data_IF_269280780964
#
_entry.id   IF_269280780964
#
_cell.length_a   1.000
_cell.length_b   1.000
_cell.length_c   1.000
_cell.angle_alpha   90.00
_cell.angle_beta   90.00
_cell.angle_gamma   90.00
#
_symmetry.space_group_name_H-M   'P 1'
#
loop_
_entity.id
_entity.type
_entity.pdbx_description
1 polymer ?
#
# COMPACT_ATOMS: atom_id res chain seq x y z
N UNK A 1 -11.62 29.11 17.43
CA UNK A 1 -11.48 28.32 16.09
C UNK A 1 -11.78 26.30 16.08
N UNK A 2 -13.00 26.51 15.54
CA UNK A 2 -13.73 25.33 15.91
C UNK A 2 -14.21 24.71 14.69
N UNK A 3 -13.84 23.02 13.91
CA UNK A 3 -14.37 22.76 12.49
C UNK A 3 -15.85 21.97 12.60
N UNK A 4 -17.06 22.76 11.67
CA UNK A 4 -17.96 22.35 12.35
C UNK A 4 -18.77 21.96 10.76
N UNK A 5 -19.61 20.87 11.05
CA UNK A 5 -20.28 20.54 9.63
C UNK A 5 -21.33 20.97 9.08
N UNK A 6 -20.88 22.11 7.91
CA UNK A 6 -21.58 22.80 6.62
C UNK A 6 -23.74 22.55 6.95
N UNK A 7 -23.99 23.68 6.99
CA UNK A 7 -25.48 23.82 7.10
C UNK A 7 -25.90 24.35 6.10
N UNK A 8 -27.39 24.07 5.36
CA UNK A 8 -27.88 24.78 4.14
C UNK A 8 -27.73 26.49 4.22
N UNK A 9 -28.02 27.14 5.72
CA UNK A 9 -28.08 28.18 5.96
C UNK A 9 -26.11 29.17 5.38
N UNK A 10 -25.26 27.84 5.87
CA UNK A 10 -24.09 28.49 5.96
C UNK A 10 -23.65 28.53 4.24
N UNK A 11 -24.37 28.27 3.20
CA UNK A 11 -24.38 28.38 1.56
C UNK A 11 -23.30 30.37 1.48
N UNK A 12 -24.40 30.79 1.93
CA UNK A 12 -23.87 32.34 1.52
C UNK A 12 -22.90 32.49 2.05
N UNK A 13 -22.26 32.15 3.07
CA UNK A 13 -20.63 32.23 3.66
C UNK A 13 -19.97 31.36 3.14
N UNK A 14 -20.15 30.07 2.45
CA UNK A 14 -19.69 28.94 1.98
C UNK A 14 -18.74 29.90 0.68
N UNK A 15 -19.77 30.45 -0.16
CA UNK A 15 -19.74 31.14 -1.68
C UNK A 15 -19.20 32.02 -1.31
N UNK A 16 -18.94 33.06 -0.34
CA UNK A 16 -18.27 34.48 0.11
C UNK A 16 -16.72 33.67 -0.19
N UNK A 17 -16.23 32.85 0.89
CA UNK A 17 -15.02 32.09 0.83
C UNK A 17 -14.34 31.71 -0.46
N UNK A 18 -15.01 31.29 -1.06
CA UNK A 18 -14.73 30.53 -2.43
C UNK A 18 -14.64 31.89 -3.06
N UNK A 19 -15.19 33.18 -3.15
CA UNK A 19 -15.24 34.12 -4.18
C UNK A 19 -13.99 34.91 -3.90
N UNK A 20 -13.92 35.17 -2.78
CA UNK A 20 -12.34 35.69 -2.18
C UNK A 20 -11.30 34.80 -2.38
N UNK A 21 -11.23 33.70 -2.28
CA UNK A 21 -10.37 33.21 -2.84
C UNK A 21 -9.70 32.81 -3.96
N UNK A 22 -10.81 32.51 -5.22
CA UNK A 22 -10.72 32.57 -6.47
C UNK A 22 -10.26 34.31 -6.99
N UNK A 23 -10.64 35.29 -6.31
CA UNK A 23 -10.11 36.47 -7.31
C UNK A 23 -8.70 36.46 -6.29
N UNK A 24 -8.17 36.45 -4.97
CA UNK A 24 -7.19 36.14 -4.27
C UNK A 24 -5.91 35.50 -5.12
N UNK A 25 -6.31 34.11 -5.88
CA UNK A 25 -5.30 33.44 -6.59
C UNK A 25 -5.20 33.99 -8.20
N UNK A 26 -6.36 34.38 -8.57
CA UNK A 26 -6.10 34.78 -10.00
C UNK A 26 -5.48 36.21 -9.95
N UNK A 27 -5.59 37.01 -9.20
CA UNK A 27 -4.18 38.33 -8.74
C UNK A 27 -2.98 37.73 -8.41
N UNK A 28 -2.69 36.18 -8.14
CA UNK A 28 -1.32 36.01 -8.10
C UNK A 28 -1.04 35.09 -9.28
N UNK A 29 -1.80 35.06 -10.36
CA UNK A 29 -2.19 33.89 -11.46
C UNK A 29 -2.09 32.55 -11.34
N UNK A 30 -2.42 32.67 -10.42
CA UNK A 30 -2.95 30.78 -9.88
C UNK A 30 -4.68 30.53 -10.57
N UNK A 31 -4.93 29.88 -11.55
CA UNK A 31 -6.59 30.16 -12.31
C UNK A 31 -6.43 28.55 -11.83
N UNK A 32 -6.52 28.15 -10.63
CA UNK A 32 -7.11 26.59 -10.02
C UNK A 32 -8.63 26.57 -10.28
N UNK A 33 -9.41 27.73 -9.85
CA UNK A 33 -10.84 27.75 -10.28
C UNK A 33 -11.26 28.55 -11.50
N UNK A 34 -11.89 28.16 -12.23
CA UNK A 34 -12.63 28.14 -13.75
C UNK A 34 -13.97 29.25 -13.23
N UNK A 35 -14.46 29.88 -14.40
CA UNK A 35 -16.10 30.38 -14.27
C UNK A 35 -16.84 28.67 -14.00
N UNK A 36 -16.24 27.63 -14.39
CA UNK A 36 -17.29 26.43 -14.55
C UNK A 36 -17.65 25.98 -13.10
N UNK A 37 -16.06 25.94 -12.15
CA UNK A 37 -15.74 25.23 -10.97
C UNK A 37 -15.10 26.19 -9.99
N UNK A 38 -15.71 26.07 -8.33
CA UNK A 38 -16.40 25.37 -8.34
C UNK A 38 -18.52 26.28 -8.25
N UNK A 39 -18.83 25.10 -8.71
CA UNK A 39 -20.31 26.19 -8.84
C UNK A 39 -21.25 26.21 -7.54
N UNK A 40 -22.05 26.77 -7.41
CA UNK A 40 -23.09 27.21 -6.29
C UNK A 40 -23.74 25.43 -6.43
N UNK A 41 -24.34 24.44 -7.13
CA UNK A 41 -24.55 23.83 -7.32
C UNK A 41 -24.08 22.18 -6.96
N UNK A 42 -22.73 22.53 -7.04
CA UNK A 42 -21.71 21.53 -6.46
C UNK A 42 -21.46 21.97 -4.61
N UNK A 43 -21.35 23.17 -4.40
CA UNK A 43 -21.79 23.48 -3.19
C UNK A 43 -22.77 23.12 -2.27
N UNK A 44 -23.99 23.64 -2.88
CA UNK A 44 -25.18 22.66 -2.10
C UNK A 44 -25.06 20.93 -3.03
N UNK A 45 -24.62 20.70 -2.82
CA UNK A 45 -24.34 18.96 -3.06
C UNK A 45 -23.43 18.37 -2.22
N UNK A 46 -22.44 19.61 -1.59
CA UNK A 46 -21.73 19.26 -0.27
C UNK A 46 -22.72 19.38 0.44
N UNK A 47 -23.69 20.48 0.89
CA UNK A 47 -24.04 20.26 2.41
C UNK A 47 -25.00 19.24 2.15
N UNK A 48 -25.39 18.85 1.39
CA UNK A 48 -27.33 17.94 1.15
C UNK A 48 -26.40 16.74 1.21
N UNK A 49 -24.53 16.03 0.97
CA UNK A 49 -24.53 14.77 1.02
C UNK A 49 -24.07 15.00 2.49
N UNK A 50 -23.31 16.26 3.39
CA UNK A 50 -23.30 15.97 4.82
C UNK A 50 -21.55 15.92 4.51
N UNK A 51 -21.01 16.10 3.35
CA UNK A 51 -19.38 15.76 3.38
C UNK A 51 -18.29 17.26 3.12
N UNK A 52 -19.28 18.47 3.37
CA UNK A 52 -18.38 19.93 3.88
C UNK A 52 -17.99 20.21 4.72
N UNK A 53 -17.50 21.40 5.22
CA UNK A 53 -16.69 21.54 6.51
C UNK A 53 -16.67 23.11 6.51
N UNK A 54 -16.72 23.94 7.39
CA UNK A 54 -16.75 24.74 7.75
C UNK A 54 -15.42 25.28 9.32
N UNK A 55 -13.94 26.22 8.74
CA UNK A 55 -13.46 26.31 9.86
C UNK A 55 -13.61 27.65 10.92
N UNK A 56 -14.39 27.80 11.87
CA UNK A 56 -15.28 29.02 12.30
C UNK A 56 -14.21 29.67 13.42
N UNK A 57 -13.96 30.86 13.44
CA UNK A 57 -13.35 31.53 14.35
C UNK A 57 -14.10 32.92 15.06
N UNK A 58 -14.16 32.72 16.10
CA UNK A 58 -15.39 33.78 16.98
C UNK A 58 -16.59 34.08 16.22
N UNK A 59 -17.03 32.27 15.71
CA UNK A 59 -17.88 32.84 14.97
C UNK A 59 -18.72 33.10 13.16
N UNK A 60 -16.88 33.53 12.72
CA UNK A 60 -16.85 33.78 11.58
C UNK A 60 -16.36 32.61 11.02
N UNK A 61 -16.91 32.39 9.70
CA UNK A 61 -16.38 31.49 8.65
C UNK A 61 -15.60 31.72 8.21
N UNK A 62 -14.15 31.17 8.13
CA UNK A 62 -13.15 31.40 7.76
C UNK A 62 -12.22 30.81 6.87
N UNK A 63 -12.87 29.35 6.53
CA UNK A 63 -12.67 28.40 5.91
C UNK A 63 -13.54 27.56 5.35
N UNK A 64 -13.37 27.15 4.48
CA UNK A 64 -14.41 25.64 3.99
C UNK A 64 -13.58 24.59 3.22
N UNK A 65 -14.04 23.40 3.47
CA UNK A 65 -13.43 21.88 2.44
C UNK A 65 -14.34 20.96 1.96
N UNK A 66 -14.33 20.18 1.14
CA UNK A 66 -15.32 19.11 1.50
C UNK A 66 -14.20 17.73 1.79
N UNK A 67 -14.50 16.32 1.97
CA UNK A 67 -14.43 15.24 2.06
C UNK A 67 -15.52 14.14 1.69
N UNK A 68 -15.16 13.09 0.74
CA UNK A 68 -16.18 12.21 0.56
C UNK A 68 -15.13 11.13 -0.27
N UNK A 69 -15.59 9.82 -0.80
CA UNK A 69 -15.22 8.75 -1.41
C UNK A 69 -15.38 9.07 -2.92
N UNK A 70 -15.94 10.28 -3.18
CA UNK A 70 -15.90 10.28 -4.63
C UNK A 70 -14.85 11.22 -5.61
N UNK A 71 -14.23 10.20 -6.75
CA UNK A 71 -13.29 10.13 -7.29
C UNK A 71 -13.54 10.43 -8.42
N UNK A 72 -12.84 11.75 -9.10
CA UNK A 72 -13.14 12.39 -10.33
C UNK A 72 -12.46 11.08 -11.54
N UNK A 73 -13.04 10.85 -12.18
CA UNK A 73 -12.75 9.84 -13.82
C UNK A 73 -11.79 9.99 -14.05
N UNK A 74 -11.03 11.08 -14.22
CA UNK A 74 -9.19 11.18 -14.41
C UNK A 74 -8.51 10.37 -13.41
N UNK A 75 -9.03 10.27 -11.96
CA UNK A 75 -7.89 9.67 -11.23
C UNK A 75 -7.83 8.29 -12.00
N UNK A 76 -8.58 7.51 -12.55
CA UNK A 76 -8.84 6.00 -13.62
C UNK A 76 -6.98 5.62 -13.79
N UNK A 77 -6.61 7.06 -14.62
CA UNK A 77 -5.31 6.79 -15.01
C UNK A 77 -4.28 7.44 -14.41
N UNK A 78 -4.67 7.36 -12.85
CA UNK A 78 -3.44 7.58 -11.98
C UNK A 78 -2.88 6.56 -11.27
N UNK A 79 -1.96 6.06 -11.14
CA UNK A 79 -1.34 4.75 -10.62
C UNK A 79 -1.11 5.05 -9.03
N UNK A 80 -1.74 4.91 -8.32
CA UNK A 80 -2.09 5.37 -7.11
C UNK A 80 -1.39 4.28 -6.25
N UNK A 81 -0.74 4.71 -5.10
CA UNK A 81 0.19 3.98 -4.39
C UNK A 81 -0.92 2.72 -3.11
N UNK A 82 -1.96 3.32 -3.23
CA UNK A 82 -2.46 1.97 -2.28
C UNK A 82 -4.29 1.99 -2.97
N UNK A 83 -4.00 0.55 -3.51
CA UNK A 83 -5.51 0.33 -4.07
C UNK A 83 -6.38 -0.47 -3.11
N UNK A 84 -7.86 0.75 -2.62
CA UNK A 84 -8.23 0.33 -1.74
C UNK A 84 -9.21 1.23 -2.21
N UNK A 85 -10.63 0.90 -2.15
CA UNK A 85 -12.50 1.05 -2.17
C UNK A 85 -12.52 1.91 -1.59
N UNK A 86 -11.84 2.06 -0.21
CA UNK A 86 -12.59 2.79 1.01
C UNK A 86 -10.81 4.17 0.71
N UNK A 87 -11.53 5.43 0.44
CA UNK A 87 -10.60 6.36 0.30
C UNK A 87 -11.38 7.56 -0.10
N UNK A 88 -10.63 8.28 1.28
CA UNK A 88 -11.12 9.70 1.18
C UNK A 88 -10.34 10.91 0.30
N UNK A 89 -10.93 11.57 -0.01
CA UNK A 89 -10.64 12.60 -1.32
C UNK A 89 -10.82 14.07 -0.65
N UNK A 90 -9.76 15.10 -0.79
CA UNK A 90 -10.40 16.19 -0.34
C UNK A 90 -10.40 17.03 -1.25
N UNK A 91 -11.25 17.69 -1.21
CA UNK A 91 -12.36 18.71 -2.59
C UNK A 91 -12.16 20.66 -1.90
N UNK A 92 -11.71 20.88 -2.27
CA UNK A 92 -12.22 22.51 -2.49
C UNK A 92 -11.73 23.34 -1.20
N UNK A 93 -10.30 23.05 -0.83
CA UNK A 93 -10.22 23.35 0.10
C UNK A 93 -9.64 24.76 0.55
N UNK A 94 -10.31 25.78 1.05
CA UNK A 94 -10.06 27.21 0.71
C UNK A 94 -10.01 27.62 2.51
N UNK A 95 -8.69 28.74 2.25
CA UNK A 95 -8.95 29.31 3.67
C UNK A 95 -8.90 31.01 3.02
N UNK A 96 -9.77 31.70 3.74
CA UNK A 96 -9.47 33.23 3.56
C UNK A 96 -8.71 33.89 3.11
N UNK A 97 -8.09 34.52 2.55
CA UNK A 97 -6.60 35.34 2.35
C UNK A 97 -6.30 36.14 3.37
N UNK A 98 -7.11 36.74 4.08
CA UNK A 98 -6.32 37.46 5.06
C UNK A 98 -6.05 36.76 6.51
N UNK A 99 -7.06 35.10 6.21
CA UNK A 99 -6.29 34.14 7.85
C UNK A 99 -5.42 32.87 6.78
N UNK A 100 -4.36 33.11 5.85
CA UNK A 100 -3.80 32.38 4.93
C UNK A 100 -2.34 32.45 5.90
N UNK A 101 -1.83 31.59 5.68
CA UNK A 101 -0.11 32.00 6.43
C UNK A 101 -0.26 31.84 7.83
N UNK A 102 -1.14 31.59 8.71
CA UNK A 102 -1.73 31.63 10.13
C UNK A 102 -1.35 29.96 10.93
N UNK A 103 -1.47 28.81 9.82
CA UNK A 103 -1.77 27.63 9.77
C UNK A 103 -2.77 26.91 10.06
N UNK A 104 -4.03 27.56 9.86
CA UNK A 104 -5.12 27.19 9.38
C UNK A 104 -5.94 26.38 7.95
N UNK A 105 -4.72 26.28 7.33
CA UNK A 105 -4.79 24.98 6.44
C UNK A 105 -4.46 23.23 7.40
N UNK A 106 -2.53 23.70 7.48
CA UNK A 106 -2.13 22.72 8.48
C UNK A 106 -3.38 21.53 9.47
N UNK A 107 -4.38 22.87 10.19
CA UNK A 107 -5.36 22.35 11.28
C UNK A 107 -5.78 21.28 10.68
N UNK A 108 -6.71 21.86 8.94
CA UNK A 108 -7.82 21.32 8.29
C UNK A 108 -6.87 20.23 7.60
N UNK A 109 -5.76 19.66 7.49
CA UNK A 109 -5.23 18.52 7.23
C UNK A 109 -5.43 18.07 8.74
N UNK A 110 -4.65 18.51 9.79
CA UNK A 110 -4.94 17.36 10.58
C UNK A 110 -6.29 16.71 11.16
N UNK A 111 -7.34 17.22 11.22
CA UNK A 111 -8.82 17.35 11.20
C UNK A 111 -9.16 15.76 10.20
N UNK A 112 -8.79 16.44 9.21
CA UNK A 112 -8.90 14.99 8.00
C UNK A 112 -8.28 13.87 8.05
N UNK A 113 -7.39 14.16 8.45
CA UNK A 113 -6.23 12.58 8.68
C UNK A 113 -7.12 11.96 9.95
N UNK A 114 -7.29 12.46 11.03
CA UNK A 114 -7.93 11.89 12.17
C UNK A 114 -9.15 11.57 12.02
N UNK A 115 -10.29 12.44 11.06
CA UNK A 115 -10.92 11.64 10.65
C UNK A 115 -10.98 10.23 9.66
N UNK A 116 -10.21 10.50 9.06
CA UNK A 116 -9.78 9.16 8.23
C UNK A 116 -9.52 8.10 8.90
N UNK A 117 -8.75 8.27 9.76
CA UNK A 117 -8.34 7.29 10.88
C UNK A 117 -9.32 6.31 11.46
N UNK A 118 -10.22 7.54 12.13
CA UNK A 118 -11.38 7.09 12.86
C UNK A 118 -12.32 6.14 12.35
N UNK A 119 -12.38 6.70 10.56
CA UNK A 119 -13.72 5.90 9.64
C UNK A 119 -12.84 5.06 9.01
N UNK A 120 -11.52 4.28 9.34
CA UNK A 120 -10.85 3.11 8.77
C UNK A 120 -10.63 3.73 7.74
N UNK A 121 -10.65 4.17 7.02
CA UNK A 121 -10.04 4.70 5.36
C UNK A 121 -8.26 4.56 5.29
N UNK A 122 -7.82 4.14 4.50
CA UNK A 122 -6.47 3.38 3.60
C UNK A 122 -5.85 4.13 3.63
N UNK A 123 -6.69 5.73 2.59
CA UNK A 123 -5.84 6.90 2.16
C UNK A 123 -6.41 7.78 1.87
N UNK A 124 -5.94 8.68 1.98
CA UNK A 124 -6.39 10.06 1.59
C UNK A 124 -5.75 10.61 0.37
N UNK A 125 -6.75 11.41 -0.85
CA UNK A 125 -6.28 11.39 -2.10
C UNK A 125 -6.26 12.68 -2.77
N UNK A 126 -5.84 13.46 -2.89
CA UNK A 126 -6.46 14.92 -3.69
C UNK A 126 -5.62 15.14 -4.74
N UNK A 127 -5.80 16.33 -6.21
CA UNK A 127 -5.69 17.17 -6.51
C UNK A 127 -4.99 18.44 -6.37
N UNK A 128 -4.07 18.95 -6.52
CA UNK A 128 -3.44 20.22 -7.10
C UNK A 128 -2.92 20.72 -7.97
N UNK A 129 -3.24 21.89 -8.17
CA UNK A 129 -2.90 22.79 -8.96
C UNK A 129 -1.11 23.14 -9.17
N UNK A 130 -0.85 22.48 -10.64
CA UNK A 130 0.91 22.62 -10.43
C UNK A 130 1.31 23.82 -10.38
N UNK A 131 0.91 24.80 -10.54
CA UNK A 131 0.89 26.42 -10.08
C UNK A 131 0.65 26.87 -9.00
N UNK A 132 0.61 26.32 -7.94
CA UNK A 132 -0.20 26.69 -6.95
C UNK A 132 1.03 26.32 -5.90
N UNK A 133 1.96 26.68 -5.71
CA UNK A 133 3.46 26.54 -4.97
C UNK A 133 3.07 26.49 -3.73
N UNK A 134 1.86 27.39 -2.75
CA UNK A 134 1.66 27.06 -1.78
C UNK A 134 1.11 26.03 -1.37
N UNK A 135 -0.54 25.62 -1.92
CA UNK A 135 -0.59 24.30 -1.77
C UNK A 135 -0.09 23.30 -2.37
N UNK A 136 1.02 23.28 -2.83
CA UNK A 136 2.24 22.16 -2.97
C UNK A 136 2.96 21.71 -1.95
N UNK A 137 3.89 22.75 -1.62
CA UNK A 137 4.42 22.87 -0.15
C UNK A 137 3.78 22.32 0.88
N UNK A 138 2.16 22.86 0.84
CA UNK A 138 1.64 22.29 2.44
C UNK A 138 1.58 21.08 2.06
N UNK A 139 1.30 20.19 0.88
CA UNK A 139 0.98 19.13 1.18
C UNK A 139 2.08 18.42 1.00
N UNK A 140 3.16 18.56 0.74
CA UNK A 140 5.18 17.93 0.71
C UNK A 140 5.09 17.88 1.58
N UNK A 141 5.05 19.03 2.60
CA UNK A 141 5.14 19.20 4.06
C UNK A 141 4.60 18.07 4.96
N UNK A 142 3.28 18.20 4.50
CA UNK A 142 2.55 17.32 5.51
C UNK A 142 2.33 15.71 4.87
N UNK A 143 3.56 14.87 4.62
CA UNK A 143 3.64 13.74 4.07
C UNK A 143 2.61 12.91 2.98
N UNK A 144 2.16 14.11 2.50
CA UNK A 144 1.62 13.54 0.82
C UNK A 144 2.18 13.38 -0.07
N UNK A 145 2.50 12.19 -0.58
CA UNK A 145 3.48 11.92 -1.80
C UNK A 145 2.64 12.14 -3.58
N UNK A 146 3.25 12.75 -4.01
CA UNK A 146 2.93 12.61 -5.28
C UNK A 146 3.20 12.00 -6.26
N UNK A 147 2.14 10.88 -6.77
CA UNK A 147 1.78 9.89 -7.27
C UNK A 147 1.58 9.88 -8.77
N UNK A 148 1.11 10.93 -8.88
CA UNK A 148 1.01 11.09 -11.05
C UNK A 148 0.25 13.03 -10.92
N UNK A 149 0.08 12.87 -12.41
CA UNK A 149 -0.27 14.06 -12.61
C UNK A 149 -1.75 13.85 -14.09
N UNK A 150 -2.70 14.82 -13.87
CA UNK A 150 -3.44 14.63 -14.70
C UNK A 150 -4.30 16.28 -15.19
N UNK A 151 -4.98 16.26 -16.26
CA UNK A 151 -5.61 17.36 -16.85
C UNK A 151 -7.25 16.96 -17.24
N UNK A 152 -7.82 17.86 -16.21
CA UNK A 152 -8.91 18.05 -15.96
C UNK A 152 -9.65 18.71 -17.71
N UNK A 153 -11.00 18.80 -18.22
CA UNK A 153 -11.14 18.64 -19.15
C UNK A 153 -11.36 20.70 -19.18
N UNK A 154 -11.56 20.99 -20.49
CA UNK A 154 -10.90 22.38 -20.49
C UNK A 154 -10.35 22.81 -19.80
N UNK A 155 -9.24 22.63 -19.19
CA UNK A 155 -7.88 22.86 -17.99
C UNK A 155 -6.39 22.73 -18.95
N UNK A 156 -5.59 23.82 -19.49
CA UNK A 156 -4.40 23.84 -20.20
C UNK A 156 -3.04 23.41 -19.11
N UNK A 157 -3.74 23.80 -18.11
CA UNK A 157 -2.54 23.54 -17.28
C UNK A 157 -2.57 22.21 -15.92
N UNK A 158 -1.73 21.33 -15.82
CA UNK A 158 -1.92 19.77 -15.18
C UNK A 158 -2.22 19.75 -13.76
N UNK A 159 -2.52 19.22 -13.17
CA UNK A 159 -2.41 18.96 -11.26
C UNK A 159 -1.96 17.97 -11.19
N UNK A 160 -1.01 17.93 -9.71
CA UNK A 160 -0.64 16.66 -9.19
C UNK A 160 -1.64 16.30 -8.53
N UNK A 161 -1.18 15.00 -8.12
CA UNK A 161 -2.35 14.11 -7.58
C UNK A 161 -1.65 13.73 -6.50
N UNK A 162 -1.89 13.38 -5.51
CA UNK A 162 -1.31 13.65 -4.13
C UNK A 162 -1.61 12.46 -3.31
N UNK A 163 -1.55 11.13 -2.54
CA UNK A 163 -2.35 10.19 -2.10
C UNK A 163 -1.22 9.97 -0.39
N UNK A 164 -1.55 9.99 0.66
CA UNK A 164 -1.07 9.63 2.22
C UNK A 164 -1.79 8.70 2.67
N UNK A 165 -1.00 7.65 2.84
CA UNK A 165 -1.63 6.31 3.47
C UNK A 165 -1.87 6.72 4.82
N UNK A 166 -3.16 6.24 5.91
CA UNK A 166 -3.95 6.64 6.66
C UNK A 166 -2.91 5.87 7.95
N UNK A 167 -2.24 6.55 8.78
CA UNK A 167 -1.47 5.81 9.75
C UNK A 167 -1.55 4.55 10.24
N UNK A 168 -2.97 4.11 10.24
CA UNK A 168 -3.42 3.01 10.84
C UNK A 168 -3.75 2.47 9.47
N UNK A 169 -3.22 1.36 9.14
CA UNK A 169 -3.66 0.09 8.46
C UNK A 169 -3.31 -0.80 10.00
N UNK A 170 -4.60 -0.82 10.70
CA UNK A 170 -4.70 -1.47 11.48
C UNK A 170 -3.61 -3.02 11.58
N UNK A 171 -2.76 -3.31 11.71
CA UNK A 171 -3.02 -4.93 12.08
C UNK A 171 -3.51 -5.59 13.30
N UNK A 172 -4.30 -6.61 12.13
CA UNK A 172 -5.21 -7.35 12.99
C UNK A 172 -5.28 -7.82 14.69
N UNK A 173 -6.54 -7.02 14.94
CA UNK A 173 -6.30 -7.09 16.45
C UNK A 173 -5.76 -8.23 16.95
N UNK A 174 -6.16 -9.72 16.26
CA UNK A 174 -5.46 -11.11 16.56
C UNK A 174 -4.06 -11.23 16.55
N UNK A 175 -3.51 -10.50 15.38
CA UNK A 175 -2.06 -10.29 15.58
C UNK A 175 -1.31 -9.26 16.76
N UNK A 176 -1.97 -9.01 17.26
CA UNK A 176 -1.36 -7.59 17.99
C UNK A 176 -0.90 -8.39 19.36
N UNK A 177 -1.34 -9.27 19.97
CA UNK A 177 -0.59 -9.88 21.42
C UNK A 177 0.43 -10.60 21.24
N UNK A 178 0.76 -10.86 20.23
CA UNK A 178 1.67 -11.91 19.68
C UNK A 178 2.93 -10.76 18.99
N UNK A 179 2.75 -9.90 17.95
CA UNK A 179 3.60 -9.30 18.03
C UNK A 179 4.02 -8.39 19.10
N UNK A 180 3.20 -8.26 20.01
CA UNK A 180 4.27 -7.47 20.68
C UNK A 180 4.55 -8.28 21.93
N UNK A 181 4.46 -9.72 22.42
CA UNK A 181 5.37 -11.13 22.91
C UNK A 181 6.86 -10.77 22.35
N UNK A 182 6.51 -11.03 20.71
CA UNK A 182 7.70 -11.41 19.71
C UNK A 182 8.67 -9.60 20.28
N UNK A 183 8.04 -8.52 19.77
CA UNK A 183 8.75 -7.50 19.96
C UNK A 183 9.47 -7.48 21.41
N UNK A 184 8.67 -7.80 22.86
CA UNK A 184 9.20 -7.56 23.85
C UNK A 184 10.47 -8.55 24.01
N UNK A 185 10.02 -10.06 23.79
CA UNK A 185 10.90 -10.99 24.03
C UNK A 185 12.25 -10.85 23.09
N UNK A 186 12.51 -10.19 21.99
CA UNK A 186 14.04 -9.58 21.15
C UNK A 186 14.62 -8.51 21.80
N UNK A 187 13.72 -7.28 22.91
CA UNK A 187 14.10 -6.38 23.50
C UNK A 187 14.43 -7.12 24.79
N UNK A 188 13.81 -8.04 25.60
CA UNK A 188 14.43 -8.00 26.53
C UNK A 188 15.72 -9.36 26.78
N UNK A 189 15.84 -9.95 25.73
CA UNK A 189 17.25 -10.41 25.48
C UNK A 189 18.15 -9.94 24.85
N UNK A 190 18.59 -8.78 23.82
CA UNK A 190 18.77 -8.08 23.16
C UNK A 190 18.54 -6.73 23.35
N UNK A 191 18.56 -6.04 23.90
CA UNK A 191 18.44 -4.43 24.36
C UNK A 191 18.96 -3.63 22.99
N UNK A 192 20.37 -3.89 22.97
CA UNK A 192 21.50 -2.98 22.00
C UNK A 192 21.43 -3.38 20.80
N UNK A 193 20.76 -4.65 20.15
CA UNK A 193 21.05 -5.20 18.63
C UNK A 193 20.10 -4.61 18.31
N UNK A 194 18.50 -4.26 19.06
CA UNK A 194 17.23 -4.48 17.81
C UNK A 194 17.56 -2.98 17.89
N UNK A 195 17.09 -2.32 16.33
CA UNK A 195 17.10 -1.18 16.11
C UNK A 195 15.25 -0.70 15.50
N UNK A 196 14.82 -2.06 14.92
CA UNK A 196 13.23 -2.40 14.92
C UNK A 196 13.22 -3.14 14.33
N UNK A 197 11.54 -3.56 14.57
CA UNK A 197 10.55 -4.41 14.13
C UNK A 197 9.63 -4.32 12.96
N UNK A 198 9.97 -4.52 11.83
CA UNK A 198 8.27 -3.75 11.15
C UNK A 198 7.45 -5.16 10.21
N UNK A 199 6.46 -5.04 10.33
CA UNK A 199 5.71 -6.38 9.69
C UNK A 199 5.17 -5.30 8.48
N UNK A 200 5.28 -6.31 6.96
CA UNK A 200 5.28 -6.11 5.63
C UNK A 200 4.24 -7.35 4.95
N UNK A 201 4.01 -6.73 3.50
CA UNK A 201 3.27 -7.26 2.83
C UNK A 201 1.78 -7.90 3.71
N UNK A 202 1.39 -8.86 3.61
CA UNK A 202 -0.40 -9.16 3.49
C UNK A 202 -0.87 -8.57 4.54
N UNK A 203 -0.10 -7.94 5.58
CA UNK A 203 -0.76 -7.35 6.94
C UNK A 203 -0.69 -6.18 6.91
N UNK A 204 0.65 -5.72 6.54
CA UNK A 204 0.95 -4.09 5.98
C UNK A 204 -0.02 -3.85 5.07
N UNK A 205 -0.82 -4.30 4.02
CA UNK A 205 -1.43 -4.04 3.16
C UNK A 205 -2.69 -4.21 3.39
N UNK A 206 -3.53 -4.47 4.61
CA UNK A 206 -4.33 -4.43 5.13
C UNK A 206 -5.20 -5.58 4.20
N UNK A 207 -4.77 -6.75 3.79
CA UNK A 207 -5.29 -7.99 3.30
C UNK A 207 -4.89 -9.32 4.13
N UNK A 208 -4.67 -8.97 5.21
CA UNK A 208 -4.59 -10.41 6.02
C UNK A 208 -5.50 -11.52 5.60
N UNK A 209 -5.20 -12.94 5.83
CA UNK A 209 -6.37 -13.39 6.02
C UNK A 209 -5.94 -14.52 6.93
N UNK A 210 -6.72 -14.73 7.84
CA UNK A 210 -6.26 -16.02 9.06
C UNK A 210 -6.29 -16.95 8.45
N UNK A 211 -6.89 -17.53 7.15
CA UNK A 211 -6.69 -18.81 6.62
C UNK A 211 -5.22 -19.07 6.30
N UNK A 212 -4.74 -18.26 5.25
CA UNK A 212 -3.57 -17.92 4.09
C UNK A 212 -2.90 -17.30 4.20
N UNK A 213 -2.62 -16.21 4.89
CA UNK A 213 -1.42 -15.35 4.98
C UNK A 213 -0.26 -15.69 5.60
N UNK A 214 0.59 -15.73 5.67
CA UNK A 214 1.77 -15.20 6.69
C UNK A 214 1.99 -13.97 7.54
N UNK A 215 2.96 -13.82 8.30
CA UNK A 215 3.08 -12.98 8.66
C UNK A 215 4.90 -12.45 8.61
N UNK A 216 5.15 -11.85 7.38
CA UNK A 216 5.88 -11.15 7.38
C UNK A 216 6.97 -10.11 7.91
N UNK A 217 7.77 -10.34 8.54
CA UNK A 217 8.79 -9.64 9.47
C UNK A 217 10.22 -9.12 8.95
N UNK A 218 10.43 -8.05 9.29
CA UNK A 218 11.56 -7.54 9.06
C UNK A 218 12.29 -6.92 10.43
N UNK A 219 13.11 -7.90 10.83
CA UNK A 219 13.96 -7.10 11.95
C UNK A 219 14.85 -6.66 11.62
N UNK A 220 15.57 -5.51 12.08
CA UNK A 220 16.41 -4.29 11.36
C UNK A 220 17.20 -4.22 13.11
N UNK A 221 18.78 -4.95 12.76
CA UNK A 221 19.55 -4.81 13.79
C UNK A 221 20.64 -3.94 13.62
N UNK A 222 21.26 -3.28 14.85
CA UNK A 222 22.25 -2.32 14.77
C UNK A 222 23.46 -2.91 14.75
N UNK A 223 24.29 -4.45 15.52
CA UNK A 223 24.69 -5.68 14.86
C UNK A 223 24.17 -6.81 14.59
N UNK A 224 24.99 -7.68 14.33
CA UNK A 224 24.27 -8.97 13.64
C UNK A 224 24.56 -9.86 14.87
N UNK A 225 23.32 -10.68 14.60
CA UNK A 225 23.65 -11.72 15.84
C UNK A 225 24.45 -12.76 15.75
N UNK A 226 25.27 -13.63 16.87
CA UNK A 226 26.63 -13.85 16.87
C UNK A 226 25.92 -15.40 16.76
N UNK A 227 26.81 -16.00 16.74
CA UNK A 227 26.20 -17.67 17.43
C UNK A 227 25.87 -18.21 18.45
N UNK A 228 26.01 -17.30 19.66
CA UNK A 228 25.52 -17.38 20.97
C UNK A 228 24.37 -17.10 20.98
N UNK A 229 23.74 -16.16 20.00
CA UNK A 229 22.77 -15.48 20.00
C UNK A 229 21.83 -16.71 19.32
N UNK A 230 21.44 -17.13 18.65
CA UNK A 230 21.17 -18.04 17.89
C UNK A 230 20.19 -19.06 18.40
N UNK A 231 20.57 -19.58 19.39
CA UNK A 231 19.73 -20.51 20.11
C UNK A 231 18.78 -19.32 21.11
N UNK A 232 18.71 -18.51 21.34
CA UNK A 232 17.92 -17.62 21.64
C UNK A 232 16.42 -17.04 20.96
N UNK A 233 17.45 -16.30 19.84
CA UNK A 233 16.26 -16.03 18.64
C UNK A 233 15.38 -17.62 18.21
N UNK A 234 16.14 -18.65 18.08
CA UNK A 234 15.15 -20.40 17.89
C UNK A 234 14.15 -19.91 19.10
N UNK A 235 14.83 -19.89 20.28
CA UNK A 235 13.81 -19.93 21.67
C UNK A 235 12.62 -19.12 21.98
N UNK A 236 13.07 -18.07 21.22
CA UNK A 236 12.03 -17.26 20.97
C UNK A 236 10.83 -17.26 20.11
N UNK A 237 11.27 -17.76 18.98
CA UNK A 237 10.13 -17.99 17.60
C UNK A 237 9.55 -19.05 18.62
N UNK A 238 10.12 -20.55 18.61
CA UNK A 238 9.80 -21.86 19.33
C UNK A 238 8.39 -21.26 20.76
N UNK A 239 8.60 -19.95 21.50
CA UNK A 239 7.97 -19.56 22.23
C UNK A 239 6.50 -19.08 21.46
N UNK A 240 6.93 -18.34 20.36
CA UNK A 240 5.51 -17.44 19.70
C UNK A 240 4.93 -18.41 19.12
N UNK A 241 5.70 -19.54 18.39
CA UNK A 241 4.91 -20.55 17.87
C UNK A 241 3.88 -21.79 18.60
N UNK A 242 4.28 -21.39 19.93
CA UNK A 242 3.59 -22.53 21.00
C UNK A 242 2.53 -21.61 21.19
N UNK A 243 2.82 -20.51 21.76
CA UNK A 243 1.34 -19.16 22.96
C UNK A 243 0.28 -18.76 21.84
N UNK A 244 0.71 -18.66 20.55
CA UNK A 244 -0.03 -17.39 19.35
C UNK A 244 -0.33 -18.99 18.17
N UNK A 245 -1.70 -18.64 18.16
CA UNK A 245 -2.08 -19.55 16.73
C UNK A 245 -1.45 -19.47 15.65
N UNK A 246 -1.14 -17.71 15.04
CA UNK A 246 -0.51 -17.27 14.01
C UNK A 246 1.24 -17.51 14.22
N UNK A 247 1.60 -17.55 15.43
CA UNK A 247 3.31 -18.01 15.35
C UNK A 247 3.73 -18.60 14.66
N UNK A 248 3.38 -19.95 14.10
CA UNK A 248 4.33 -20.81 12.98
C UNK A 248 4.11 -20.39 11.88
N UNK A 249 3.01 -19.01 11.00
CA UNK A 249 3.19 -18.47 10.18
C UNK A 249 4.17 -17.48 9.91
N UNK A 250 4.85 -17.48 10.56
CA UNK A 250 6.20 -16.00 11.00
C UNK A 250 6.85 -16.34 10.10
N UNK A 251 6.97 -15.59 8.92
CA UNK A 251 8.39 -15.15 8.30
C UNK A 251 9.35 -14.40 8.01
N UNK A 252 10.40 -14.45 7.98
CA UNK A 252 11.22 -12.78 7.98
C UNK A 252 12.83 -13.28 8.20
N UNK A 253 13.08 -11.98 8.41
CA UNK A 253 14.64 -11.50 8.30
C UNK A 253 14.87 -10.88 9.28
N UNK A 254 16.27 -10.92 9.24
CA UNK A 254 17.31 -10.53 10.21
C UNK A 254 18.32 -9.61 9.69
N UNK A 255 18.36 -8.45 9.32
CA UNK A 255 19.87 -8.18 8.87
C UNK A 255 19.80 -6.63 9.92
N UNK A 256 21.07 -5.93 9.32
CA UNK A 256 21.74 -4.93 9.32
C UNK A 256 21.34 -3.76 8.77
N UNK A 257 21.40 -2.36 9.49
CA UNK A 257 20.67 -0.89 9.24
C UNK A 257 21.62 -0.85 7.53
N UNK A 258 22.96 -1.10 7.63
CA UNK A 258 23.72 -0.94 6.16
C UNK A 258 22.75 -1.79 4.98
N UNK A 259 22.71 -2.64 5.15
CA UNK A 259 21.77 -3.81 4.60
C UNK A 259 20.16 -3.43 3.64
N UNK A 260 19.71 -2.51 4.62
CA UNK A 260 18.10 -2.09 4.26
C UNK A 260 18.27 -1.26 2.81
N UNK A 261 17.56 -1.57 1.83
CA UNK A 261 17.25 -1.23 0.37
C UNK A 261 18.09 -1.86 -0.39
N UNK A 262 19.17 -2.55 0.09
CA UNK A 262 19.77 -3.24 -0.89
C UNK A 262 19.38 -4.49 -1.12
N UNK A 263 19.64 -5.52 -2.43
CA UNK A 263 19.62 -6.62 -2.85
C UNK A 263 20.17 -7.61 -2.07
N UNK A 264 19.71 -8.95 -2.56
CA UNK A 264 20.62 -10.09 -2.21
C UNK A 264 21.86 -10.29 -2.82
N UNK A 265 22.06 -9.89 -4.41
CA UNK A 265 23.32 -9.92 -5.13
C UNK A 265 24.43 -8.67 -4.71
N UNK A 266 24.09 -7.93 -3.85
CA UNK A 266 24.64 -6.57 -3.44
C UNK A 266 25.03 -7.04 -1.83
N UNK A 267 24.64 -7.80 -1.05
CA UNK A 267 24.68 -8.22 0.65
C UNK A 267 25.31 -9.75 0.91
N UNK A 268 25.93 -9.62 2.32
CA UNK A 268 25.97 -11.10 2.55
C UNK A 268 24.64 -11.90 3.34
N UNK A 269 25.08 -13.02 3.08
CA UNK A 269 23.95 -13.89 3.54
C UNK A 269 23.30 -13.49 5.04
N UNK A 270 22.16 -14.06 5.51
CA UNK A 270 21.85 -13.14 6.87
C UNK A 270 20.78 -14.20 7.51
N UNK A 271 20.39 -14.14 9.00
CA UNK A 271 19.92 -15.04 9.36
C UNK A 271 18.06 -14.89 8.94
N UNK A 272 17.40 -15.87 8.63
CA UNK A 272 15.80 -15.28 8.33
C UNK A 272 15.29 -16.94 8.77
N UNK A 273 13.89 -16.40 9.26
CA UNK A 273 13.16 -17.43 9.70
C UNK A 273 11.91 -18.06 8.92
N UNK A 274 11.29 -19.21 8.13
CA UNK A 274 10.82 -19.35 7.20
C UNK A 274 10.50 -20.85 7.41
N UNK A 275 8.99 -21.35 7.28
CA UNK A 275 8.91 -23.28 7.14
C UNK A 275 8.92 -23.42 8.98
N UNK A 276 8.92 -22.46 10.10
CA UNK A 276 9.22 -22.56 11.28
C UNK A 276 10.38 -23.26 12.18
N UNK A 277 11.42 -23.03 11.25
CA UNK A 277 12.81 -23.24 10.99
C UNK A 277 13.86 -21.70 10.86
N UNK A 278 14.82 -21.46 11.85
CA UNK A 278 15.92 -20.44 12.00
C UNK A 278 16.78 -20.87 11.01
N UNK A 279 16.98 -20.30 9.94
CA UNK A 279 18.31 -19.93 9.30
C UNK A 279 19.47 -19.27 9.67
N UNK A 280 20.52 -20.03 9.96
CA UNK A 280 21.52 -18.93 10.21
C UNK A 280 22.50 -18.34 8.82
N UNK A 281 22.50 -18.92 7.93
CA UNK A 281 22.69 -18.68 6.83
C UNK A 281 22.44 -18.84 5.80
N UNK A 282 21.83 -17.74 4.87
CA UNK A 282 21.28 -17.88 3.61
C UNK A 282 20.66 -16.53 3.27
N UNK A 283 19.83 -16.75 1.98
CA UNK A 283 19.23 -15.68 1.60
C UNK A 283 17.58 -16.13 1.19
N UNK A 284 16.80 -15.29 1.83
CA UNK A 284 15.91 -15.11 1.63
C UNK A 284 14.36 -14.47 0.48
N UNK A 285 13.71 -13.98 0.92
CA UNK A 285 13.39 -12.77 -0.11
C UNK A 285 13.26 -11.79 -0.44
N UNK A 286 14.81 -11.19 0.35
CA UNK A 286 14.88 -9.58 -0.35
C UNK A 286 15.29 -8.71 -2.01
N UNK A 287 14.13 -8.33 -2.50
CA UNK A 287 14.14 -7.70 -3.76
C UNK A 287 13.22 -6.25 -3.71
N UNK A 288 13.05 -5.79 -5.01
CA UNK A 288 12.36 -4.43 -5.29
C UNK A 288 10.66 -4.37 -4.45
N UNK A 289 10.30 -5.64 -4.37
CA UNK A 289 9.02 -5.61 -4.04
C UNK A 289 8.97 -5.53 -2.42
N UNK A 290 9.97 -6.82 -1.66
CA UNK A 290 9.99 -6.40 -0.22
C UNK A 290 10.37 -4.63 0.12
N UNK A 291 11.25 -4.21 -0.79
CA UNK A 291 11.59 -2.79 -0.13
C UNK A 291 10.34 -1.76 -0.46
N UNK A 292 10.10 -2.12 -1.77
CA UNK A 292 8.37 -1.01 -1.88
C UNK A 292 7.14 -1.34 -1.16
N UNK A 293 7.22 -2.62 -0.57
CA UNK A 293 5.84 -2.69 0.12
C UNK A 293 6.51 -2.05 1.95
N UNK A 294 7.44 -2.85 2.13
CA UNK A 294 7.91 -2.23 3.53
C UNK A 294 7.96 -0.89 3.68
N UNK A 295 9.07 0.45 2.50
CA UNK A 295 8.67 1.58 2.18
C UNK A 295 7.16 2.01 2.42
N UNK A 296 6.31 2.03 1.73
CA UNK A 296 5.03 2.27 1.32
C UNK A 296 4.07 2.22 2.37
N UNK A 297 4.12 0.73 3.10
CA UNK A 297 3.14 0.17 3.49
C UNK A 297 3.45 -0.20 5.07
N UNK A 298 5.07 -0.60 5.22
CA UNK A 298 5.67 -1.42 6.77
C UNK A 298 4.95 -0.45 7.83
N UNK A 299 4.57 -1.68 9.03
CA UNK A 299 4.13 -1.19 9.85
C UNK A 299 4.92 -1.31 11.13
N UNK A 300 5.38 -0.07 11.87
CA UNK A 300 6.10 -0.21 12.85
C UNK A 300 5.99 -1.06 13.89
N UNK A 301 6.55 -2.21 14.55
CA UNK A 301 6.23 -2.51 16.20
C UNK A 301 6.76 -1.64 16.93
N UNK A 302 6.49 -1.18 17.56
CA UNK A 302 6.72 -0.26 18.54
C UNK A 302 8.18 0.70 18.51
N UNK A 303 8.47 1.12 17.77
CA UNK A 303 9.84 1.59 16.88
C UNK A 303 9.58 2.69 16.08
N UNK A 304 10.61 3.01 15.55
CA UNK A 304 10.57 4.66 14.96
C UNK A 304 9.61 4.11 13.13
N UNK A 305 9.03 4.74 12.99
CA UNK A 305 8.46 5.06 11.20
C UNK A 305 9.44 4.39 10.32
N UNK A 306 8.99 3.74 9.26
CA UNK A 306 9.85 3.58 8.25
C UNK A 306 10.47 4.50 7.62
N UNK A 307 9.71 5.52 7.46
CA UNK A 307 10.84 6.60 7.20
C UNK A 307 12.14 6.79 7.53
N UNK A 308 12.08 6.61 8.68
CA UNK A 308 13.32 6.31 9.49
C UNK A 308 14.76 5.59 8.83
N UNK A 309 14.48 4.28 7.59
CA UNK A 309 15.11 3.52 7.43
C UNK A 309 15.67 4.04 5.84
N UNK A 310 15.64 5.16 5.50
CA UNK A 310 15.75 5.98 4.34
C UNK A 310 15.55 4.91 2.74
N UNK A 311 15.05 4.17 2.97
CA UNK A 311 14.61 3.09 1.44
C UNK A 311 14.71 3.67 0.46
N UNK A 312 15.60 3.77 -0.41
CA UNK A 312 15.61 3.67 -1.95
C UNK A 312 15.04 2.91 -2.79
N UNK A 313 13.95 2.72 -3.47
CA UNK A 313 13.19 1.98 -4.22
C UNK A 313 12.30 2.61 -4.98
N UNK A 314 12.46 2.66 -6.31
CA UNK A 314 11.24 3.01 -6.54
C UNK A 314 10.52 2.28 -8.44
N UNK A 315 9.51 2.71 -9.08
CA UNK A 315 8.35 1.79 -9.80
C UNK A 315 9.21 1.33 -11.09
N UNK A 316 10.62 1.92 -11.71
CA UNK A 316 10.91 1.10 -12.62
C UNK A 316 11.94 -0.67 -12.04
N UNK A 317 12.37 0.04 -10.43
CA UNK A 317 13.00 -1.07 -9.97
C UNK A 317 11.83 -2.39 -9.89
N UNK A 318 10.83 -2.11 -9.45
CA UNK A 318 9.50 -3.25 -9.42
C UNK A 318 9.27 -3.60 -10.89
N UNK A 319 9.53 -2.96 -12.01
CA UNK A 319 9.44 -3.46 -13.65
C UNK A 319 10.25 -4.24 -13.93
N UNK A 320 11.77 -4.04 -13.43
CA UNK A 320 13.02 -4.75 -13.82
C UNK A 320 12.70 -5.62 -12.64
N UNK A 321 12.45 -5.65 -11.90
CA UNK A 321 12.34 -7.32 -10.68
C UNK A 321 11.11 -8.10 -11.34
N UNK A 322 10.24 -7.54 -12.08
CA UNK A 322 9.08 -8.59 -12.71
C UNK A 322 9.43 -9.02 -14.23
N UNK A 323 10.82 -7.93 -14.94
CA UNK A 323 11.28 -8.69 -15.79
C UNK A 323 12.32 -9.66 -16.04
N UNK A 324 13.01 -9.56 -14.73
CA UNK A 324 13.84 -10.66 -14.46
C UNK A 324 13.37 -12.07 -13.74
N UNK A 325 12.33 -12.02 -12.73
CA UNK A 325 11.02 -13.13 -12.59
C UNK A 325 10.65 -13.45 -13.52
N UNK A 326 10.07 -12.62 -14.53
CA UNK A 326 9.24 -13.85 -15.69
C UNK A 326 10.44 -14.06 -16.75
N UNK A 327 10.86 -13.67 -17.07
CA UNK A 327 12.17 -13.99 -18.30
C UNK A 327 13.23 -14.47 -18.09
N UNK A 328 13.70 -14.53 -16.60
CA UNK A 328 14.33 -15.88 -16.00
C UNK A 328 14.23 -17.17 -15.35
N UNK A 329 13.16 -16.18 -14.11
CA UNK A 329 12.89 -17.48 -12.69
C UNK A 329 11.98 -18.31 -13.28
N UNK A 330 10.84 -17.68 -14.14
CA UNK A 330 9.66 -18.49 -14.28
C UNK A 330 9.90 -18.86 -15.71
N UNK A 331 11.15 -18.62 -16.57
CA UNK A 331 10.50 -19.21 -18.04
C UNK A 331 12.17 -20.04 -17.98
N UNK A 332 12.84 -19.81 -16.68
CA UNK A 332 13.88 -21.38 -16.51
C UNK A 332 13.29 -22.71 -15.81
N UNK A 333 12.38 -22.12 -14.62
CA UNK A 333 11.28 -23.04 -14.16
C UNK A 333 10.26 -23.96 -14.94
N UNK A 334 10.28 -23.54 -16.40
CA UNK A 334 9.22 -24.25 -17.23
C UNK A 334 10.11 -25.63 -17.21
N UNK A 335 11.86 -25.57 -17.22
CA UNK A 335 12.54 -26.47 -17.61
C UNK A 335 12.04 -28.08 -16.82
N UNK A 336 11.58 -27.49 -15.60
CA UNK A 336 12.32 -28.71 -14.42
C UNK A 336 11.00 -29.20 -14.53
N UNK A 337 11.28 -30.65 -13.81
CA UNK A 337 10.22 -31.90 -14.40
C UNK A 337 9.89 -32.23 -13.18
N UNK A 338 8.47 -32.10 -12.78
CA UNK A 338 7.98 -32.54 -11.93
C UNK A 338 7.27 -31.88 -10.68
N UNK A 339 8.15 -30.28 -10.94
CA UNK A 339 7.91 -29.32 -9.42
C UNK A 339 6.64 -29.14 -9.38
N UNK A 340 5.59 -29.36 -10.62
CA UNK A 340 4.47 -28.87 -10.78
C UNK A 340 3.57 -29.91 -10.56
N UNK A 341 4.10 -31.40 -9.80
CA UNK A 341 3.51 -31.84 -9.35
C UNK A 341 2.64 -31.88 -8.21
N UNK A 342 3.77 -30.87 -7.23
CA UNK A 342 3.17 -30.74 -5.87
C UNK A 342 2.27 -29.51 -5.76
N UNK A 343 1.12 -29.58 -4.61
CA UNK A 343 0.36 -28.45 -4.41
C UNK A 343 0.88 -27.40 -4.21
N UNK A 344 1.73 -27.45 -3.46
CA UNK A 344 2.25 -26.04 -3.18
C UNK A 344 3.18 -25.49 -4.11
N UNK A 345 4.06 -25.87 -5.49
CA UNK A 345 4.28 -25.50 -6.50
C UNK A 345 3.27 -24.78 -7.38
N UNK A 346 2.01 -25.28 -7.23
CA UNK A 346 1.13 -25.14 -8.42
C UNK A 346 0.66 -23.54 -7.30
N UNK A 347 0.41 -23.82 -6.34
CA UNK A 347 -0.58 -22.67 -5.50
C UNK A 347 0.52 -21.49 -5.70
N UNK A 348 1.71 -21.63 -5.60
CA UNK A 348 2.76 -20.85 -5.67
C UNK A 348 3.00 -20.06 -7.18
N UNK A 349 3.15 -20.84 -8.23
CA UNK A 349 3.17 -20.28 -8.98
C UNK A 349 2.29 -19.29 -10.07
N UNK A 350 0.64 -19.96 -9.89
CA UNK A 350 -0.52 -19.70 -10.48
C UNK A 350 -0.34 -17.72 -9.48
N UNK A 351 -0.07 -18.01 -8.20
CA UNK A 351 -0.66 -16.94 -7.40
C UNK A 351 -0.05 -15.85 -7.87
N UNK A 352 1.41 -16.12 -7.77
CA UNK A 352 2.30 -15.42 -8.12
C UNK A 352 2.28 -14.59 -9.52
N UNK A 353 2.41 -15.63 -10.42
CA UNK A 353 2.06 -14.61 -11.78
C UNK A 353 0.64 -13.78 -12.25
N UNK A 354 -0.15 -14.35 -10.87
CA UNK A 354 -1.65 -13.32 -11.19
C UNK A 354 -1.13 -12.06 -10.27
N UNK A 355 0.04 -12.31 -9.41
CA UNK A 355 0.31 -10.82 -9.20
C UNK A 355 0.96 -9.97 -9.94
N UNK A 356 1.70 -10.60 -10.52
CA UNK A 356 2.88 -10.09 -11.38
C UNK A 356 2.06 -9.46 -12.37
N UNK A 357 0.58 -10.16 -13.12
CA UNK A 357 0.29 -9.97 -14.52
C UNK A 357 -0.78 -8.68 -13.33
N UNK A 358 -1.51 -8.58 -12.08
CA UNK A 358 -2.13 -7.25 -11.32
C UNK A 358 -1.30 -6.44 -11.22
N UNK A 359 -0.07 -6.70 -11.22
CA UNK A 359 1.17 -5.39 -10.49
C UNK A 359 1.36 -4.29 -11.59
N UNK A 360 1.02 -5.06 -13.07
CA UNK A 360 1.82 -4.88 -14.13
C UNK A 360 0.03 -3.63 -15.02
N UNK A 361 -0.62 -4.40 -15.16
CA UNK A 361 -2.10 -4.05 -15.05
C UNK A 361 -2.24 -2.40 -14.19
N UNK A 362 -2.24 -3.05 -13.10
CA UNK A 362 -3.31 -1.43 -12.16
C UNK A 362 -2.03 -0.97 -11.59
N UNK A 363 -0.66 -1.17 -11.92
CA UNK A 363 0.74 -0.15 -11.28
C UNK A 363 0.33 -0.59 -10.02
N UNK A 364 0.58 -1.47 -8.91
CA UNK A 364 0.05 -1.53 -7.57
C UNK A 364 0.42 -3.17 -7.13
N UNK A 365 1.04 -3.21 -6.13
CA UNK A 365 1.51 -4.32 -5.48
C UNK A 365 -0.26 -4.99 -4.39
N UNK A 366 -0.62 -5.73 -4.86
CA UNK A 366 -2.04 -6.62 -3.66
C UNK A 366 -1.63 -7.84 -3.18
N UNK A 367 -2.60 -8.43 -2.67
CA UNK A 367 -2.45 -9.79 -2.27
C UNK A 367 -2.32 -10.81 -3.15
N UNK A 368 -2.11 -12.30 -2.74
CA UNK A 368 -2.63 -13.30 -3.77
C UNK A 368 -3.99 -13.96 -4.22
N UNK A 369 -4.60 -13.33 -3.19
CA UNK A 369 -6.17 -13.68 -3.75
C UNK A 369 -6.83 -12.60 -4.29
N UNK A 370 -6.81 -11.17 -4.11
CA UNK A 370 -7.28 -10.26 -4.75
C UNK A 370 -6.72 -10.35 -6.52
N UNK A 371 -5.09 -10.57 -6.37
CA UNK A 371 -4.98 -11.08 -7.87
C UNK A 371 -5.28 -12.00 -8.59
N UNK A 372 -5.72 -13.26 -7.95
CA UNK A 372 -6.30 -14.19 -7.90
C UNK A 372 -7.90 -13.73 -8.42
N UNK A 373 -8.87 -13.31 -7.78
CA UNK A 373 -9.79 -12.78 -8.41
C UNK A 373 -9.88 -11.50 -9.47
N UNK A 374 -9.16 -10.85 -9.55
CA UNK A 374 -8.89 -9.79 -10.85
C UNK A 374 -8.53 -10.90 -11.73
N UNK A 375 -7.57 -11.71 -11.57
CA UNK A 375 -7.35 -11.94 -13.09
C UNK A 375 -7.85 -13.16 -13.69
N UNK A 376 -8.60 -14.13 -12.90
CA UNK A 376 -9.63 -15.10 -13.34
C UNK A 376 -10.65 -13.99 -14.54
N UNK A 377 -10.76 -12.81 -14.14
CA UNK A 377 -12.19 -11.91 -14.70
C UNK A 377 -11.13 -11.36 -16.24
N UNK A 378 -10.41 -11.03 -15.52
CA UNK A 378 -9.39 -10.38 -17.07
C UNK A 378 -8.83 -10.88 -18.22
N UNK A 379 -8.65 -12.54 -18.05
CA UNK A 379 -7.74 -13.01 -18.88
C UNK A 379 -8.71 -14.28 -19.57
N UNK A 380 -8.29 -15.10 -20.84
CA UNK A 380 -9.22 -15.70 -21.24
C UNK A 380 -9.67 -16.86 -20.85
N UNK A 381 -10.65 -17.58 -20.77
CA UNK A 381 -11.70 -18.23 -19.81
C UNK A 381 -11.33 -19.80 -20.16
N UNK A 382 -9.99 -20.39 -20.92
CA UNK A 382 -9.37 -21.46 -21.13
C UNK A 382 -8.48 -21.63 -19.71
N UNK A 383 -8.28 -20.19 -18.84
CA UNK A 383 -6.98 -20.47 -17.65
C UNK A 383 -7.96 -20.79 -16.80
N UNK A 384 -9.46 -19.98 -16.95
CA UNK A 384 -9.91 -20.09 -15.31
C UNK A 384 -9.62 -21.15 -14.77
N UNK A 385 -9.52 -22.41 -15.00
CA UNK A 385 -9.78 -23.82 -14.85
C UNK A 385 -8.44 -23.45 -13.46
N UNK A 386 -7.51 -23.49 -14.06
CA UNK A 386 -6.41 -23.23 -13.33
C UNK A 386 -6.14 -22.20 -11.90
N UNK A 387 -6.77 -21.41 -11.91
CA UNK A 387 -6.96 -19.78 -11.17
C UNK A 387 -8.21 -20.55 -9.96
N UNK A 388 -8.90 -21.42 -10.62
CA UNK A 388 -10.12 -21.92 -9.66
C UNK A 388 -9.35 -23.23 -9.06
N UNK A 389 -7.99 -23.87 -9.79
CA UNK A 389 -7.64 -24.73 -9.06
C UNK A 389 -6.20 -24.21 -7.48
N UNK A 390 -5.83 -23.38 -7.81
CA UNK A 390 -5.44 -22.51 -7.38
C UNK A 390 -6.09 -21.71 -5.94
N UNK A 391 -7.13 -21.20 -6.23
CA UNK A 391 -8.00 -20.73 -5.25
C UNK A 391 -8.68 -22.05 -4.02
N UNK A 392 -8.74 -23.15 -4.39
CA UNK A 392 -9.35 -24.33 -4.15
C UNK A 392 -7.73 -24.74 -3.03
N UNK A 393 -6.74 -24.84 -3.77
CA UNK A 393 -5.78 -24.93 -3.32
C UNK A 393 -5.34 -24.28 -1.72
N UNK A 394 -5.34 -22.61 -2.09
CA UNK A 394 -5.10 -21.91 -1.06
C UNK A 394 -6.44 -21.74 0.07
N UNK A 395 -7.58 -22.21 -0.22
CA UNK A 395 -8.69 -22.28 1.17
C UNK A 395 -8.46 -23.80 1.71
N UNK A 396 -7.30 -24.55 1.68
CA UNK A 396 -7.08 -25.77 2.26
C UNK A 396 -7.59 -26.70 2.30
N UNK A 397 -8.91 -26.12 1.51
CA UNK A 397 -9.79 -27.37 1.30
C UNK A 397 -9.82 -29.10 1.05
N UNK A 398 -10.41 -29.83 1.22
CA UNK A 398 -10.21 -30.77 0.94
C UNK A 398 -11.74 -31.49 0.18
N UNK A 399 -11.89 -30.83 -0.70
CA UNK A 399 -12.54 -30.59 -1.69
C UNK A 399 -11.17 -31.67 -3.05
N UNK A 400 -11.61 -32.27 -3.70
CA UNK A 400 -11.02 -32.80 -4.82
C UNK A 400 -10.25 -32.18 -5.86
N UNK A 401 -9.20 -32.18 -6.61
CA UNK A 401 -8.69 -31.04 -7.59
C UNK A 401 -9.90 -31.25 -8.80
N UNK A 402 -10.10 -30.04 -9.28
CA UNK A 402 -10.69 -29.91 -10.44
C UNK A 402 -10.15 -30.81 -11.69
N UNK A 403 -8.66 -31.51 -11.53
CA UNK A 403 -8.22 -32.17 -12.43
C UNK A 403 -8.03 -33.58 -12.60
N UNK A 404 -8.25 -33.99 -13.80
CA UNK A 404 -8.73 -35.80 -13.68
C UNK A 404 -7.33 -36.72 -13.01
N UNK A 405 -6.12 -36.33 -13.42
CA UNK A 405 -5.17 -36.40 -13.06
C UNK A 405 -3.78 -35.21 -12.90
N UNK A 406 -2.83 -35.26 -11.66
CA UNK A 406 -1.43 -34.45 -11.21
C UNK A 406 -0.70 -34.63 -12.55
N UNK A 407 -1.08 -34.64 -13.79
CA UNK A 407 -0.16 -34.57 -15.30
C UNK A 407 -0.63 -34.20 -16.02
N UNK A 408 -2.33 -33.66 -16.05
CA UNK A 408 -3.21 -32.49 -17.03
C UNK A 408 -2.78 -31.23 -16.26
N UNK A 409 -3.14 -31.51 -14.44
CA UNK A 409 -2.79 -29.82 -13.76
C UNK A 409 -1.31 -29.82 -13.88
N UNK A 410 -0.27 -30.26 -14.04
CA UNK A 410 1.38 -29.85 -14.42
C UNK A 410 1.30 -29.34 -15.35
N UNK A 411 0.80 -29.95 -16.89
CA UNK A 411 0.41 -29.28 -18.06
C UNK A 411 -0.57 -28.37 -18.07
N UNK A 412 -1.68 -27.62 -17.30
CA UNK A 412 -2.16 -26.50 -17.66
C UNK A 412 -1.84 -25.36 -16.72
N UNK A 413 -0.87 -25.83 -15.63
CA UNK A 413 -0.08 -24.68 -15.34
C UNK A 413 1.31 -24.04 -15.55
N UNK A 414 1.73 -25.37 -16.10
CA UNK A 414 3.30 -24.76 -17.75
C UNK A 414 2.47 -23.93 -18.79
N UNK A 415 1.37 -24.69 -19.10
CA UNK A 415 0.71 -23.28 -19.86
C UNK A 415 0.06 -21.72 -19.75
N UNK A 416 -0.25 -22.23 -18.30
CA UNK A 416 -0.30 -20.81 -18.18
C UNK A 416 0.32 -19.82 -17.30
N UNK A 417 1.98 -20.89 -16.89
CA UNK A 417 2.66 -19.73 -16.87
C UNK A 417 3.55 -19.06 -18.46
N UNK A 418 3.52 -20.16 -19.51
CA UNK A 418 3.41 -19.61 -20.67
C UNK A 418 3.11 -18.35 -21.41
N UNK A 419 1.89 -18.74 -21.20
CA UNK A 419 0.63 -17.17 -21.02
C UNK A 419 1.06 -16.57 -20.52
N UNK A 420 1.71 -16.28 -19.37
CA UNK A 420 1.19 -14.71 -18.49
C UNK A 420 2.81 -14.39 -18.81
N UNK A 421 3.87 -14.85 -19.07
CA UNK A 421 5.19 -14.80 -19.95
C UNK A 421 5.01 -13.66 -21.34
N UNK A 422 4.22 -14.18 -21.96
CA UNK A 422 3.71 -14.16 -23.37
C UNK A 422 3.22 -12.77 -23.29
N UNK A 423 2.10 -12.89 -22.71
CA UNK A 423 1.13 -11.28 -22.42
C UNK A 423 1.57 -10.03 -21.78
N UNK A 424 2.62 -10.55 -20.81
CA UNK A 424 3.08 -9.59 -20.14
C UNK A 424 4.66 -8.84 -21.19
N UNK A 425 5.15 -9.84 -22.05
CA UNK A 425 6.07 -9.16 -22.19
C UNK A 425 5.73 -8.57 -24.04
N UNK A 426 4.13 -9.15 -24.29
CA UNK A 426 3.89 -8.03 -25.35
C UNK A 426 3.31 -6.75 -24.79
N UNK A 427 2.45 -6.71 -23.89
CA UNK A 427 1.81 -5.38 -23.50
C UNK A 427 2.45 -4.66 -23.05
N UNK A 428 3.50 -5.09 -21.83
CA UNK A 428 4.12 -4.35 -21.58
C UNK A 428 5.99 -3.85 -21.91
N UNK A 429 5.91 -4.89 -22.54
CA UNK A 429 7.51 -4.08 -23.16
C UNK A 429 8.83 -4.55 -22.15
N UNK A 430 8.57 -5.95 -21.73
CA UNK A 430 9.53 -5.99 -20.82
C UNK A 430 10.58 -6.59 -21.68
#
# INVERSE_FOLDING_TARGET
MNIVKCQKQDLSSIFDIISKCKTHMESHNIYQWNEFYPSLDIIETDIISGNCYLLKDNGLSIAYFAIDEEQPSEYNNISWIIQSEKVLVIHRLAVLPEYQGMGIAKKILKFIEEFADENKYTSIRLDAYSENRKALKLYDNHGYKRVGKLYFPNREVHFYCYEKKVKNTPIPEILIPMLNEYDKSLRDNFPNKIFGIYVYNSVALGCFSEKTSDIDFITILNEEFENEDIGTVEKIHSKISKTFEYGNRMEGMYITKDKVGKLNSEISPYIYFCDNILHYYGYYDINYITWWTLKYFGIPINCSDVNSLSIEVDWCSIIENINFNLNNYWKDKLSENYIFLQDEWIEFAVSTLCRILYTLENKAITSKDKALEYTITTIPKEYSLIIKECLRLRKRNSDSSFYRSTFEREHSVKDFIKFIIEICNEKYKL
#
